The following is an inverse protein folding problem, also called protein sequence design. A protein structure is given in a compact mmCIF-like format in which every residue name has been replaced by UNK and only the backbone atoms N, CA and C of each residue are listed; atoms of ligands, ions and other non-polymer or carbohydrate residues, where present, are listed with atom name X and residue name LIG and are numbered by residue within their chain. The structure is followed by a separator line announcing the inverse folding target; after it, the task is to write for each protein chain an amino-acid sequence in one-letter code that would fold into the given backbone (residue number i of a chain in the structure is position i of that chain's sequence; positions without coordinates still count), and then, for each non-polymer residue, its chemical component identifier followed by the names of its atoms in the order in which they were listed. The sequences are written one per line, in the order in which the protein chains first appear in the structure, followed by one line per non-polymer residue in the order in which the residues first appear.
data_IF_809328054919
#
_entry.id   IF_809328054919
#
_cell.length_a   1.000
_cell.length_b   1.000
_cell.length_c   1.000
_cell.angle_alpha   90.00
_cell.angle_beta   90.00
_cell.angle_gamma   90.00
#
_symmetry.space_group_name_H-M   'P 1'
#
loop_
_entity.id
_entity.type
_entity.pdbx_description
1 polymer ?
#
# COMPACT_ATOMS: atom_id res chain seq x y z
N UNK A 1 -21.44 10.83 7.34
CA UNK A 1 -20.39 11.30 7.66
C UNK A 1 -20.38 9.45 7.14
N UNK A 2 -19.32 9.06 6.31
CA UNK A 2 -19.13 7.60 6.17
C UNK A 2 -18.25 6.86 7.67
N UNK A 3 -18.72 5.87 7.83
CA UNK A 3 -17.48 5.51 8.55
C UNK A 3 -16.73 4.19 7.89
N UNK A 4 -15.20 3.72 8.25
CA UNK A 4 -14.69 3.27 7.28
C UNK A 4 -14.76 1.85 8.72
N UNK A 5 -14.57 0.68 7.91
CA UNK A 5 -14.19 -0.34 9.26
C UNK A 5 -12.67 -0.40 8.81
N UNK A 6 -12.25 -1.08 9.77
CA UNK A 6 -10.81 -1.90 9.71
C UNK A 6 -10.79 -2.14 8.03
N UNK A 7 -11.76 -2.97 8.26
CA UNK A 7 -11.42 -4.33 6.62
C UNK A 7 -11.74 -3.15 5.33
N UNK A 8 -12.28 -2.10 5.26
CA UNK A 8 -12.49 -1.08 4.26
C UNK A 8 -11.28 -0.71 4.08
N UNK A 9 -11.02 -0.10 5.16
CA UNK A 9 -9.34 0.88 5.02
C UNK A 9 -8.60 -0.23 4.37
N UNK A 10 -8.17 -1.38 5.07
CA UNK A 10 -7.16 -2.85 4.32
C UNK A 10 -7.39 -3.01 2.99
N UNK A 11 -8.99 -3.26 2.46
CA UNK A 11 -9.05 -3.78 1.23
C UNK A 11 -8.37 -2.15 0.21
N UNK A 12 -9.06 -0.99 1.09
CA UNK A 12 -8.66 0.04 0.04
C UNK A 12 -6.78 0.42 -0.10
N UNK A 13 -6.51 0.49 0.82
CA UNK A 13 -4.73 0.04 0.82
C UNK A 13 -4.15 -0.88 0.37
N UNK A 14 -5.03 -2.08 0.36
CA UNK A 14 -4.06 -2.90 -1.05
C UNK A 14 -4.77 -2.74 -2.33
N UNK A 15 -5.42 -2.25 -2.68
CA UNK A 15 -5.73 -1.68 -4.05
C UNK A 15 -4.92 -0.72 -4.51
N UNK A 16 -4.78 0.46 -3.78
CA UNK A 16 -3.91 1.33 -4.09
C UNK A 16 -2.37 0.55 -3.96
N UNK A 17 -2.17 0.27 -3.21
CA UNK A 17 -0.67 -0.29 -3.37
C UNK A 17 -0.71 -1.21 -4.55
N UNK A 18 -1.28 -2.04 -5.21
CA UNK A 18 -1.51 -2.81 -6.25
C UNK A 18 -1.40 -1.69 -7.41
N UNK A 19 -2.30 -0.82 -7.33
CA UNK A 19 -2.06 0.17 -8.29
C UNK A 19 -0.87 0.79 -8.74
N UNK A 20 0.09 1.05 -7.10
CA UNK A 20 1.47 1.97 -7.39
C UNK A 20 2.31 1.13 -7.85
N UNK A 21 2.21 -0.25 -7.66
CA UNK A 21 3.29 -1.38 -7.89
C UNK A 21 3.33 -1.69 -9.17
N UNK A 22 1.93 -1.53 -10.11
CA UNK A 22 1.67 -1.93 -11.27
C UNK A 22 1.83 -0.90 -12.54
N UNK A 23 1.78 0.63 -11.92
CA UNK A 23 1.96 2.03 -12.45
C UNK A 23 3.62 1.75 -12.54
N UNK A 24 4.23 1.30 -11.48
CA UNK A 24 5.82 1.45 -11.69
C UNK A 24 6.48 0.82 -12.34
N UNK A 25 5.97 -0.84 -12.85
CA UNK A 25 6.14 -1.95 -13.87
C UNK A 25 5.99 -0.78 -14.99
N UNK A 26 4.65 -0.54 -15.23
CA UNK A 26 4.47 0.62 -16.39
C UNK A 26 5.38 1.42 -16.62
N UNK A 27 5.83 2.52 -16.44
CA UNK A 27 6.65 3.32 -16.52
C UNK A 27 7.98 3.07 -16.11
N UNK A 28 8.77 1.49 -16.18
CA UNK A 28 10.10 0.83 -15.99
C UNK A 28 11.09 1.62 -16.70
N UNK A 29 10.85 2.36 -18.02
CA UNK A 29 11.86 2.93 -18.80
C UNK A 29 11.91 4.26 -18.31
N UNK A 30 11.33 4.90 -17.59
CA UNK A 30 11.64 5.63 -16.42
C UNK A 30 11.92 6.09 -15.30
N UNK A 31 13.17 6.14 -14.98
CA UNK A 31 13.72 5.27 -13.39
C UNK A 31 12.83 6.48 -12.48
N UNK A 32 12.73 7.83 -12.77
CA UNK A 32 11.98 8.84 -11.73
C UNK A 32 11.13 8.31 -11.49
N UNK A 33 10.07 7.77 -12.18
CA UNK A 33 9.09 7.57 -12.02
C UNK A 33 8.20 6.38 -11.69
N UNK A 34 9.19 5.38 -12.40
CA UNK A 34 9.16 3.91 -11.61
C UNK A 34 9.22 4.67 -10.43
N UNK A 35 10.06 4.88 -9.67
CA UNK A 35 10.73 4.64 -8.30
C UNK A 35 9.95 5.85 -7.20
N UNK A 36 8.94 6.81 -7.66
CA UNK A 36 8.24 7.58 -7.49
C UNK A 36 6.80 6.82 -6.97
N UNK A 37 6.87 6.18 -7.46
CA UNK A 37 5.37 5.31 -7.52
C UNK A 37 5.60 4.14 -6.92
N UNK A 38 6.84 3.51 -6.68
CA UNK A 38 7.53 2.30 -5.42
C UNK A 38 7.17 3.47 -3.86
N UNK A 39 7.69 4.15 -3.95
CA UNK A 39 7.59 5.44 -2.64
C UNK A 39 6.31 5.50 -2.32
N UNK A 40 5.51 5.63 -3.20
CA UNK A 40 3.95 5.56 -3.01
C UNK A 40 3.06 4.39 -2.41
N UNK A 41 3.46 3.54 -3.12
CA UNK A 41 2.97 1.83 -2.36
C UNK A 41 3.53 2.08 -1.42
N UNK A 42 4.94 2.29 -0.54
CA UNK A 42 5.32 2.34 0.85
C UNK A 42 4.50 3.10 1.33
N UNK A 43 4.87 4.52 0.95
CA UNK A 43 4.04 5.24 1.92
C UNK A 43 2.54 4.87 2.16
N UNK A 44 1.39 4.39 1.34
CA UNK A 44 0.21 3.68 1.54
C UNK A 44 0.35 2.55 2.51
N UNK A 45 1.20 1.50 2.44
CA UNK A 45 0.77 0.75 3.79
C UNK A 45 2.41 1.17 5.15
N UNK A 46 2.49 2.51 4.86
CA UNK A 46 3.19 3.03 6.24
C UNK A 46 1.28 3.66 6.66
N UNK A 47 1.12 4.67 6.01
CA UNK A 47 -0.44 5.36 6.40
C UNK A 47 -1.43 4.72 6.69
N UNK A 48 -1.78 3.24 6.20
CA UNK A 48 -2.14 2.51 6.95
C UNK A 48 -2.16 1.97 8.34
N UNK A 49 -0.47 1.52 8.45
CA UNK A 49 -0.08 0.81 9.36
C UNK A 49 -0.16 1.80 11.23
N UNK A 50 0.30 2.62 10.31
CA UNK A 50 -0.55 3.90 11.48
C UNK A 50 -1.59 4.09 11.87
N UNK A 51 -3.17 4.12 10.92
CA UNK A 51 -4.32 4.31 11.00
C UNK A 51 -4.79 3.35 12.06
N UNK A 52 -4.60 2.41 11.88
CA UNK A 52 -4.96 1.10 11.50
C UNK A 52 -4.63 0.69 13.24
N UNK A 53 -3.55 1.47 14.22
CA UNK A 53 -3.23 1.04 15.12
C UNK A 53 -3.60 0.44 15.89
N UNK A 54 -3.63 -1.04 17.06
CA UNK A 54 -4.46 -1.26 18.05
C UNK A 54 -5.52 -1.94 17.51
N UNK A 55 -6.09 -2.24 15.82
CA UNK A 55 -6.89 -2.83 15.42
C UNK A 55 -6.15 -3.77 14.50
N UNK A 56 -5.16 -3.22 14.18
CA UNK A 56 -4.74 -4.66 12.94
C UNK A 56 -4.22 -5.78 13.43
N UNK A 57 -4.31 -6.74 12.37
CA UNK A 57 -3.89 -7.95 12.10
C UNK A 57 -2.75 -8.31 11.95
N UNK A 58 -1.54 -9.12 12.10
CA UNK A 58 -0.31 -9.11 12.07
C UNK A 58 -0.32 -10.05 10.31
N UNK A 59 -1.04 -10.85 10.75
CA UNK A 59 -1.13 -11.08 8.63
C UNK A 59 -1.46 -10.30 8.03
N UNK A 60 -2.68 -9.37 7.92
CA UNK A 60 -2.73 -8.34 7.20
C UNK A 60 -1.11 -6.85 7.12
N UNK A 61 -0.96 -6.61 8.18
CA UNK A 61 0.66 -6.44 8.21
C UNK A 61 1.76 -7.06 7.41
N UNK A 62 1.99 -8.56 7.48
CA UNK A 62 3.19 -8.87 6.67
C UNK A 62 2.73 -9.05 5.54
N UNK A 63 1.30 -9.16 5.22
CA UNK A 63 0.72 -9.24 3.79
C UNK A 63 1.05 -7.90 2.78
N UNK A 64 0.61 -6.95 3.41
CA UNK A 64 0.56 -5.41 2.74
C UNK A 64 2.11 -5.15 2.91
N UNK A 65 2.74 -5.21 3.97
CA UNK A 65 4.16 -4.94 3.59
C UNK A 65 5.02 -5.95 2.50
N UNK A 66 4.67 -6.97 2.33
CA UNK A 66 5.61 -7.78 1.51
C UNK A 66 4.67 -7.10 -0.14
N UNK A 67 3.18 -7.00 -0.27
CA UNK A 67 2.90 -6.01 -1.61
C UNK A 67 3.33 -4.75 -1.70
N UNK A 68 3.69 -3.91 -0.99
CA UNK A 68 4.26 -3.03 -0.70
C UNK A 68 5.74 -2.49 -1.22
N UNK A 69 6.54 -3.72 -0.35
CA UNK A 69 7.89 -3.57 -1.02
C UNK A 69 8.23 -5.30 -1.46
N UNK A 70 7.83 -5.51 -2.71
CA UNK A 70 8.14 -6.63 -3.48
C UNK A 70 9.59 -6.72 -3.60
N UNK A 71 10.19 -7.51 -3.24
CA UNK A 71 11.64 -8.01 -3.73
C UNK A 71 12.24 -8.08 -5.17
#
# INVERSE_FOLDING_TARGET
MKTWTYKDITAATEKQITHCISTSIQHADSAGIAEMYKEWAYGAFNLWAEITWGERQDADFERLRKLANPD
#
